data_IF_375190353169
#
_entry.id   IF_375190353169
#
_cell.length_a   1.000
_cell.length_b   1.000
_cell.length_c   1.000
_cell.angle_alpha   90.00
_cell.angle_beta   90.00
_cell.angle_gamma   90.00
#
_symmetry.space_group_name_H-M   'P 1'
#
loop_
_entity.id
_entity.type
_entity.pdbx_description
1 polymer ?
#
# COMPACT_ATOMS: atom_id res chain seq x y z
N UNK A 1 12.71 -32.25 -29.00
CA UNK A 1 12.85 -31.36 -28.11
C UNK A 1 12.17 -31.50 -26.80
N UNK A 2 13.05 -32.41 -25.67
CA UNK A 2 12.50 -32.47 -24.20
C UNK A 2 12.00 -31.23 -23.76
N UNK A 3 10.67 -32.29 -22.75
CA UNK A 3 10.10 -31.26 -22.20
C UNK A 3 11.27 -30.50 -21.02
N UNK A 4 10.80 -28.91 -20.78
CA UNK A 4 12.17 -28.54 -19.60
C UNK A 4 11.91 -28.88 -18.13
N UNK A 5 12.48 -29.61 -17.47
CA UNK A 5 12.66 -29.74 -15.92
C UNK A 5 11.99 -28.94 -15.28
N UNK A 6 10.52 -29.85 -14.89
CA UNK A 6 9.26 -28.41 -14.01
C UNK A 6 10.24 -28.33 -12.85
N UNK A 7 10.86 -27.46 -12.16
CA UNK A 7 10.86 -26.79 -11.22
C UNK A 7 10.03 -27.17 -10.03
N UNK A 8 10.06 -28.03 -8.83
CA UNK A 8 9.52 -28.35 -8.28
C UNK A 8 9.56 -27.40 -6.99
N UNK A 9 8.78 -26.57 -6.58
CA UNK A 9 8.84 -25.85 -5.48
C UNK A 9 7.93 -26.57 -4.32
N UNK A 10 8.98 -26.87 -3.15
CA UNK A 10 8.29 -27.48 -1.81
C UNK A 10 8.38 -26.64 -1.40
N UNK A 11 7.39 -26.17 -0.37
CA UNK A 11 7.30 -25.16 1.04
C UNK A 11 7.85 -26.12 2.37
N UNK A 12 9.46 -26.31 2.09
CA UNK A 12 9.48 -26.53 3.41
C UNK A 12 9.65 -26.57 4.85
N UNK A 13 8.64 -25.35 5.13
CA UNK A 13 8.69 -24.51 6.34
C UNK A 13 7.35 -24.84 6.62
N UNK A 14 6.29 -25.67 6.60
CA UNK A 14 4.82 -25.62 6.61
C UNK A 14 4.39 -25.59 7.66
N UNK A 15 5.35 -26.29 8.91
CA UNK A 15 4.90 -26.33 10.12
C UNK A 15 5.04 -25.03 11.25
N UNK A 16 6.37 -24.35 10.15
CA UNK A 16 6.59 -22.75 10.97
C UNK A 16 5.88 -21.97 10.12
N UNK A 17 5.11 -21.88 8.85
CA UNK A 17 4.16 -20.62 7.89
C UNK A 17 3.29 -21.45 8.98
N UNK A 18 2.17 -22.23 8.88
CA UNK A 18 1.60 -21.93 10.12
C UNK A 18 1.30 -21.64 11.33
N UNK A 19 2.19 -21.85 12.47
CA UNK A 19 2.29 -20.94 13.72
C UNK A 19 2.69 -19.87 13.22
N UNK A 20 3.29 -19.08 11.92
CA UNK A 20 2.73 -17.58 11.54
C UNK A 20 1.66 -17.23 10.71
N UNK A 21 0.77 -18.22 10.42
CA UNK A 21 -0.57 -17.91 10.21
C UNK A 21 -1.43 -17.54 11.51
N UNK A 22 -1.29 -18.55 12.40
CA UNK A 22 -2.04 -18.28 13.73
C UNK A 22 -1.40 -16.77 14.96
N UNK A 23 -0.18 -16.60 14.76
CA UNK A 23 0.17 -15.78 15.00
C UNK A 23 -0.25 -14.14 14.26
N UNK A 24 -0.31 -14.76 13.21
CA UNK A 24 -1.06 -13.25 12.66
C UNK A 24 -2.37 -12.86 13.15
N UNK A 25 -3.38 -13.50 13.56
CA UNK A 25 -4.42 -13.48 14.35
C UNK A 25 -3.84 -13.11 16.06
N UNK A 26 -2.72 -13.53 16.48
CA UNK A 26 -2.72 -12.74 17.94
C UNK A 26 -2.76 -10.86 17.35
N UNK A 27 -3.09 -10.44 18.34
CA UNK A 27 -3.42 -8.93 18.32
C UNK A 27 -2.53 -8.30 19.18
N UNK A 28 -1.19 -8.66 19.46
CA UNK A 28 0.04 -8.23 20.05
C UNK A 28 0.52 -6.84 19.96
N UNK A 29 -0.16 -5.72 20.43
CA UNK A 29 -0.08 -4.35 20.09
C UNK A 29 1.20 -4.35 21.36
N UNK A 30 2.51 -3.50 21.06
CA UNK A 30 3.23 -3.45 22.39
C UNK A 30 4.13 -1.67 21.58
N UNK A 31 3.75 -0.83 22.53
CA UNK A 31 4.48 -0.09 22.48
C UNK A 31 6.04 0.04 23.70
N UNK A 32 6.87 0.75 22.92
CA UNK A 32 8.07 0.50 23.19
C UNK A 32 8.24 1.93 24.61
N UNK A 33 8.25 1.45 25.26
CA UNK A 33 8.17 2.61 26.64
C UNK A 33 9.45 3.68 26.54
N UNK A 34 10.31 3.63 25.55
CA UNK A 34 11.28 4.37 25.92
C UNK A 34 11.05 5.73 24.16
N UNK A 35 9.99 5.32 23.59
CA UNK A 35 9.58 5.88 22.58
C UNK A 35 9.09 7.39 22.63
N UNK A 36 9.96 7.70 22.20
CA UNK A 36 9.41 9.70 22.75
C UNK A 36 8.19 9.87 22.21
N UNK A 37 7.42 9.84 22.67
CA UNK A 37 5.91 10.35 22.58
C UNK A 37 5.19 12.05 22.38
N UNK A 38 6.38 12.92 23.70
CA UNK A 38 6.13 14.06 23.36
C UNK A 38 6.81 14.64 22.48
N UNK A 39 6.58 15.78 22.15
CA UNK A 39 8.03 16.66 20.76
C UNK A 39 8.95 17.21 21.61
N UNK A 40 10.23 17.27 20.39
CA UNK A 40 11.14 18.15 21.26
C UNK A 40 10.38 19.55 21.01
N UNK A 41 11.00 20.63 21.88
CA UNK A 41 10.89 21.71 21.71
C UNK A 41 11.50 22.06 20.45
N UNK A 42 11.06 23.49 19.28
CA UNK A 42 11.45 23.39 17.97
C UNK A 42 12.30 24.90 17.91
N UNK A 43 12.38 25.11 19.18
CA UNK A 43 13.03 26.91 19.25
C UNK A 43 12.64 28.19 18.41
N UNK A 44 11.54 27.73 18.16
CA UNK A 44 11.18 28.96 16.86
C UNK A 44 10.26 29.51 17.39
N UNK A 45 10.02 30.76 16.97
CA UNK A 45 8.52 31.53 17.31
C UNK A 45 7.22 30.78 16.90
N UNK A 46 6.49 30.98 18.28
CA UNK A 46 5.43 30.51 17.75
C UNK A 46 4.34 29.18 18.73
N UNK A 47 3.42 28.62 18.12
CA UNK A 47 3.20 27.37 19.18
C UNK A 47 4.29 26.17 19.05
N UNK A 48 4.29 25.69 20.11
CA UNK A 48 5.17 24.42 19.97
C UNK A 48 4.89 23.11 19.62
N UNK A 49 4.98 22.28 18.91
CA UNK A 49 4.33 20.95 18.65
C UNK A 49 4.46 20.05 20.35
N UNK A 50 2.92 19.64 20.36
CA UNK A 50 3.25 18.95 21.82
C UNK A 50 3.35 17.36 21.45
N UNK A 51 3.15 16.46 20.46
CA UNK A 51 3.35 15.26 20.08
C UNK A 51 4.41 14.99 19.27
N UNK A 52 5.42 14.12 19.22
CA UNK A 52 6.22 13.74 18.28
C UNK A 52 5.49 13.28 17.21
N UNK A 53 6.25 13.53 15.64
CA UNK A 53 6.35 12.83 14.45
C UNK A 53 5.64 11.31 14.80
N UNK A 54 6.41 10.42 15.41
CA UNK A 54 6.14 9.15 15.79
C UNK A 54 4.98 9.29 16.56
N UNK A 55 4.30 9.71 17.18
CA UNK A 55 3.16 9.48 18.14
C UNK A 55 2.23 9.60 17.26
N UNK A 56 2.44 10.78 16.60
CA UNK A 56 1.16 11.21 15.32
C UNK A 56 1.13 9.95 14.48
N UNK A 57 2.05 9.41 13.50
CA UNK A 57 2.13 8.34 13.11
C UNK A 57 1.48 7.01 13.29
N UNK A 58 1.59 6.72 14.50
CA UNK A 58 1.32 5.94 15.40
C UNK A 58 -0.44 5.74 15.54
N UNK A 59 -1.23 6.90 15.95
CA UNK A 59 -2.31 7.29 15.53
C UNK A 59 -3.02 7.01 14.37
N UNK A 60 -2.52 7.71 13.41
CA UNK A 60 -2.71 7.44 11.93
C UNK A 60 -2.45 5.71 11.19
N UNK A 61 -1.65 4.87 12.22
CA UNK A 61 -1.32 3.47 11.73
C UNK A 61 -1.98 2.93 11.87
N UNK A 62 -3.17 3.25 13.45
CA UNK A 62 -4.21 2.04 13.93
C UNK A 62 -5.13 2.79 13.23
N UNK A 63 -5.25 4.05 13.12
CA UNK A 63 -6.68 4.77 12.26
C UNK A 63 -6.70 3.64 10.97
N UNK A 64 -5.26 3.58 10.16
CA UNK A 64 -5.89 3.04 8.40
C UNK A 64 -5.44 1.50 8.85
N UNK A 65 -5.21 0.40 10.39
CA UNK A 65 -5.14 -1.07 10.20
C UNK A 65 -6.72 -1.09 10.43
N UNK A 66 -7.51 -0.37 11.70
CA UNK A 66 -8.40 -0.60 12.10
C UNK A 66 -9.80 -0.15 11.58
N UNK A 67 -9.28 0.58 10.33
CA UNK A 67 -10.19 1.34 9.36
C UNK A 67 -11.51 2.37 9.89
N UNK A 68 -10.73 3.18 11.34
CA UNK A 68 -11.23 4.01 12.13
C UNK A 68 -11.58 5.26 11.72
N UNK A 69 -12.60 6.19 12.20
CA UNK A 69 -12.90 7.31 11.68
C UNK A 69 -11.43 8.47 13.09
N UNK A 70 -10.99 9.46 12.93
CA UNK A 70 -9.64 10.06 14.17
C UNK A 70 -10.16 10.25 15.46
N UNK A 71 -11.86 10.58 15.83
CA UNK A 71 -12.18 10.56 17.12
C UNK A 71 -12.10 9.30 17.46
N UNK A 72 -12.84 8.08 16.31
CA UNK A 72 -12.51 6.84 17.07
C UNK A 72 -11.51 6.56 17.41
N UNK A 73 -10.10 6.87 16.78
CA UNK A 73 -8.53 6.72 17.32
C UNK A 73 -8.18 7.08 17.79
N UNK A 74 -8.55 8.47 18.42
CA UNK A 74 -8.31 8.79 19.83
C UNK A 74 -8.56 8.28 21.11
N UNK A 75 -9.91 7.86 20.82
CA UNK A 75 -10.44 7.02 22.47
C UNK A 75 -10.23 5.16 21.76
N UNK A 76 -9.67 5.08 20.67
CA UNK A 76 -8.94 3.48 20.73
C UNK A 76 -7.46 3.49 21.25
N UNK A 77 -6.82 4.76 21.20
CA UNK A 77 -5.25 5.00 21.25
C UNK A 77 -5.44 5.19 23.08
N UNK A 78 -6.49 6.02 23.35
CA UNK A 78 -6.23 6.40 24.83
C UNK A 78 -7.16 4.64 25.52
N UNK A 79 -7.82 4.17 25.25
CA UNK A 79 -7.97 3.24 25.76
C UNK A 79 -6.70 2.04 25.93
N UNK A 80 -5.89 1.65 24.90
CA UNK A 80 -5.08 0.71 24.27
C UNK A 80 -3.94 1.40 25.13
N UNK A 81 -3.32 2.93 25.48
CA UNK A 81 -2.24 3.11 26.45
C UNK A 81 -2.60 2.98 27.76
N UNK A 82 -4.03 2.99 27.93
CA UNK A 82 -4.64 2.49 29.47
C UNK A 82 -4.14 1.14 29.84
N UNK A 83 -4.66 0.04 28.81
CA UNK A 83 -4.22 -1.41 28.99
C UNK A 83 -3.06 -1.53 29.58
N UNK A 84 -2.04 -0.86 28.71
CA UNK A 84 -0.58 -1.23 28.89
C UNK A 84 0.03 -0.83 29.66
N UNK A 85 -0.45 0.37 30.57
CA UNK A 85 0.01 1.02 31.54
C UNK A 85 1.01 2.21 31.22
N UNK A 86 0.79 2.85 30.29
CA UNK A 86 1.40 4.09 29.70
C UNK A 86 0.55 5.10 30.04
N UNK A 87 1.47 6.04 30.58
CA UNK A 87 0.66 7.57 30.87
C UNK A 87 1.09 8.59 30.48
N UNK A 88 0.72 8.35 28.46
CA UNK A 88 0.99 9.10 27.65
C UNK A 88 -0.58 9.70 26.90
N UNK A 89 -0.33 11.05 27.07
CA UNK A 89 -1.80 11.44 26.69
C UNK A 89 -1.94 11.36 25.04
N UNK A 90 -2.98 11.52 24.62
CA UNK A 90 -3.37 11.10 23.18
C UNK A 90 -3.59 12.70 22.31
N UNK A 91 -3.22 12.45 21.29
CA UNK A 91 -3.55 13.23 20.06
C UNK A 91 -4.80 13.32 19.78
N UNK A 92 -5.39 14.96 20.19
CA UNK A 92 -7.09 14.91 19.52
C UNK A 92 -7.07 14.79 18.33
N UNK A 93 -8.09 14.41 17.59
CA UNK A 93 -8.92 14.36 16.22
C UNK A 93 -8.26 15.65 15.65
N UNK A 94 -8.73 17.05 15.62
CA UNK A 94 -8.16 18.05 15.52
C UNK A 94 -6.46 17.92 15.44
N UNK A 95 -5.71 17.79 16.48
CA UNK A 95 -4.17 17.84 16.26
C UNK A 95 -3.61 16.67 14.97
N UNK A 96 -4.26 15.44 15.08
CA UNK A 96 -4.25 14.45 14.44
C UNK A 96 -4.30 15.38 12.74
N UNK A 97 -5.56 15.56 12.40
CA UNK A 97 -5.70 15.92 11.23
C UNK A 97 -5.22 17.77 10.48
N UNK A 98 -5.04 18.35 11.65
CA UNK A 98 -3.75 19.32 11.64
C UNK A 98 -2.15 18.83 10.98
N UNK A 99 -1.34 17.59 11.99
CA UNK A 99 -0.66 16.93 11.85
C UNK A 99 -0.26 16.41 10.41
N UNK A 100 -1.51 15.44 10.04
CA UNK A 100 -1.25 14.75 9.05
C UNK A 100 -0.97 15.37 7.64
N UNK A 101 -1.12 16.53 7.38
CA UNK A 101 -1.02 17.32 6.36
C UNK A 101 0.51 17.81 5.90
N UNK A 102 1.43 17.80 7.13
CA UNK A 102 2.62 18.00 7.36
C UNK A 102 3.65 16.93 7.56
N UNK A 103 3.11 15.85 8.29
CA UNK A 103 4.18 14.29 8.43
C UNK A 103 5.04 14.00 7.44
N UNK A 104 5.66 13.93 8.07
CA UNK A 104 6.85 13.24 7.15
C UNK A 104 6.89 11.47 7.28
N UNK A 105 6.02 11.19 6.83
CA UNK A 105 5.53 9.47 6.91
C UNK A 105 7.01 8.99 7.02
N UNK A 106 7.57 7.98 8.20
CA UNK A 106 8.54 7.11 8.01
C UNK A 106 8.00 5.44 7.37
N UNK A 107 8.48 5.15 6.36
CA UNK A 107 8.20 4.53 5.72
C UNK A 107 9.06 3.15 5.85
N UNK A 108 9.07 2.70 7.18
CA UNK A 108 10.23 1.31 6.86
C UNK A 108 10.75 0.35 6.12
N UNK A 109 11.46 0.12 5.75
CA UNK A 109 12.12 -0.64 4.87
C UNK A 109 13.76 -1.49 5.03
N UNK A 110 13.79 -2.86 4.47
CA UNK A 110 15.37 -3.51 5.33
C UNK A 110 16.10 -2.76 4.24
N UNK A 111 17.76 -2.46 5.10
CA UNK A 111 18.81 -2.20 3.68
C UNK A 111 18.62 -2.77 3.00
N UNK A 112 19.38 -2.55 1.25
CA UNK A 112 20.13 -3.24 0.85
C UNK A 112 21.12 -3.40 0.76
N UNK A 113 22.08 -4.42 0.37
CA UNK A 113 23.62 -4.86 0.34
C UNK A 113 23.79 -4.44 -1.38
N UNK A 114 23.21 -4.24 -1.94
CA UNK A 114 23.51 -4.48 -3.31
C UNK A 114 22.74 -3.41 -4.19
N UNK A 115 22.84 -3.25 -5.83
CA UNK A 115 21.55 -2.59 -6.68
C UNK A 115 20.77 -3.20 -6.36
N UNK A 116 19.51 -2.21 -6.40
CA UNK A 116 18.01 -3.04 -6.04
C UNK A 116 17.50 -2.67 -7.57
N UNK A 117 16.40 -4.23 -7.71
CA UNK A 117 15.64 -4.28 -9.10
C UNK A 117 14.16 -3.57 -8.25
N UNK A 118 14.22 -2.72 -8.93
CA UNK A 118 12.75 -2.15 -8.52
C UNK A 118 11.70 -1.86 -9.95
N UNK A 119 10.28 -3.04 -9.35
CA UNK A 119 8.97 -2.99 -10.21
C UNK A 119 8.51 -1.77 -10.12
N UNK A 120 8.10 -1.12 -10.85
CA UNK A 120 7.27 0.52 -10.79
C UNK A 120 5.61 0.13 -11.45
N UNK A 121 4.99 0.26 -10.81
CA UNK A 121 3.52 -0.11 -10.88
C UNK A 121 2.36 1.76 -10.41
N UNK A 122 1.74 2.00 -11.35
CA UNK A 122 0.58 2.87 -10.92
C UNK A 122 -1.05 2.45 -10.73
N UNK A 123 -2.05 3.06 -10.45
CA UNK A 123 -3.12 2.99 -10.06
C UNK A 123 -3.89 4.10 -9.86
N UNK A 124 -5.28 4.32 -10.30
CA UNK A 124 -6.27 5.19 -9.73
C UNK A 124 -6.51 4.55 -8.28
N UNK A 125 -6.87 5.49 -7.33
CA UNK A 125 -7.60 5.26 -6.18
C UNK A 125 -8.24 6.28 -5.83
N UNK A 126 -9.71 6.25 -5.52
CA UNK A 126 -11.00 7.14 -5.45
C UNK A 126 -11.00 7.83 -4.36
N UNK A 127 -11.16 9.55 -4.03
CA UNK A 127 -11.05 10.56 -3.04
C UNK A 127 -12.71 10.14 -2.65
N UNK A 128 -12.43 10.17 -1.62
CA UNK A 128 -14.09 10.22 -0.56
C UNK A 128 -14.66 11.79 -0.77
N UNK A 129 -15.24 12.40 -1.21
CA UNK A 129 -16.15 13.28 -1.61
C UNK A 129 -17.38 13.99 -0.74
N UNK A 130 -17.23 15.08 -0.08
CA UNK A 130 -18.34 15.84 -0.34
C UNK A 130 -19.40 15.81 -0.83
N UNK A 131 -19.68 15.66 -2.43
CA UNK A 131 -20.67 15.25 -3.16
C UNK A 131 -20.86 13.85 -2.65
N UNK A 132 -20.47 12.88 -2.13
CA UNK A 132 -21.02 11.66 -2.11
C UNK A 132 -21.93 11.28 -0.75
N UNK A 133 -21.58 12.91 0.21
CA UNK A 133 -22.41 12.73 1.27
C UNK A 133 -23.90 13.52 1.13
N UNK A 134 -23.33 14.62 0.23
CA UNK A 134 -24.66 15.37 -0.58
C UNK A 134 -25.86 14.74 -1.42
N UNK A 135 -24.76 13.45 -2.58
CA UNK A 135 -25.63 13.00 -3.16
C UNK A 135 -26.44 11.38 -2.27
N UNK A 136 -25.46 11.16 -1.43
CA UNK A 136 -26.19 10.56 -0.20
C UNK A 136 -27.72 10.66 0.16
N UNK A 137 -27.76 12.07 0.65
CA UNK A 137 -28.55 13.41 1.86
C UNK A 137 -29.49 13.85 0.72
N UNK A 138 -29.45 14.33 0.09
CA UNK A 138 -29.95 15.46 -0.91
C UNK A 138 -29.93 15.19 -1.79
N UNK A 139 -29.60 13.96 -3.23
CA UNK A 139 -29.76 13.84 -4.96
C UNK A 139 -28.66 14.52 -5.36
N UNK A 140 -28.15 15.83 -4.94
CA UNK A 140 -27.27 16.59 -5.57
C UNK A 140 -25.95 15.90 -6.51
N UNK A 141 -25.82 16.59 -7.78
CA UNK A 141 -24.64 16.06 -8.27
C UNK A 141 -23.39 15.47 -7.93
N UNK A 142 -22.57 14.51 -8.46
CA UNK A 142 -21.61 13.68 -7.89
C UNK A 142 -19.88 14.31 -9.25
N UNK A 143 -19.33 14.99 -8.53
CA UNK A 143 -18.13 15.03 -9.07
C UNK A 143 -16.76 14.24 -8.38
N UNK A 144 -16.23 13.09 -9.22
CA UNK A 144 -15.77 11.79 -8.51
C UNK A 144 -14.54 12.83 -8.38
N UNK A 145 -13.86 12.61 -7.38
CA UNK A 145 -12.06 12.65 -7.44
C UNK A 145 -11.27 11.51 -7.62
N UNK A 146 -10.66 11.11 -8.51
CA UNK A 146 -9.19 10.33 -8.24
C UNK A 146 -8.01 11.11 -7.89
N UNK A 147 -7.58 10.14 -7.53
CA UNK A 147 -5.54 10.49 -7.83
C UNK A 147 -5.11 8.51 -8.25
N UNK A 148 -3.86 9.45 -8.55
CA UNK A 148 -3.17 8.59 -9.31
C UNK A 148 -1.89 8.05 -8.00
N UNK A 149 -1.93 7.07 -8.30
CA UNK A 149 -0.98 6.36 -6.74
C UNK A 149 0.36 5.64 -7.54
N UNK A 150 1.89 5.92 -7.29
CA UNK A 150 2.76 4.81 -8.30
C UNK A 150 3.72 4.41 -6.57
N UNK A 151 3.94 3.05 -7.20
CA UNK A 151 4.22 2.69 -5.80
C UNK A 151 5.99 1.84 -6.84
N UNK A 152 7.01 1.72 -6.42
CA UNK A 152 8.11 0.89 -7.14
C UNK A 152 8.52 0.21 -5.63
N UNK A 153 8.27 -0.94 -6.11
CA UNK A 153 8.91 -2.12 -4.86
C UNK A 153 9.96 -2.64 -5.23
N UNK A 154 10.72 -2.98 -4.54
CA UNK A 154 12.19 -3.95 -4.85
C UNK A 154 11.52 -5.21 -4.90
N UNK A 155 12.24 -5.72 -5.87
CA UNK A 155 12.16 -7.16 -6.42
C UNK A 155 12.08 -8.14 -5.59
N UNK A 156 13.37 -8.24 -4.77
CA UNK A 156 13.57 -9.30 -3.89
C UNK A 156 13.04 -8.91 -2.50
N UNK A 157 12.79 -8.29 -1.79
CA UNK A 157 11.84 -8.09 -0.71
C UNK A 157 10.79 -7.87 -0.63
N UNK A 158 9.86 -7.17 -1.91
CA UNK A 158 8.85 -6.76 -1.99
C UNK A 158 8.29 -5.62 -1.67
N UNK A 159 9.21 -4.98 -0.68
CA UNK A 159 8.95 -4.24 0.25
C UNK A 159 8.98 -2.93 -1.01
N UNK A 160 7.77 -2.24 -0.20
CA UNK A 160 7.71 -0.95 -1.10
C UNK A 160 8.75 0.15 -0.88
N UNK A 161 9.63 0.66 -1.76
CA UNK A 161 10.80 1.70 -1.48
C UNK A 161 10.61 2.99 -2.51
N UNK A 162 9.46 3.33 -2.83
CA UNK A 162 8.85 4.59 -3.62
C UNK A 162 7.46 4.65 -3.87
N UNK A 163 6.93 6.14 -3.34
CA UNK A 163 5.56 6.22 -3.39
C UNK A 163 5.29 7.41 -3.77
N UNK A 164 4.61 8.00 -4.80
CA UNK A 164 4.58 8.99 -5.54
C UNK A 164 2.66 9.39 -5.59
N UNK A 165 2.30 10.47 -4.97
CA UNK A 165 0.36 10.65 -5.44
C UNK A 165 0.79 12.01 -6.40
N UNK A 166 -0.32 11.64 -7.19
CA UNK A 166 -0.12 12.59 -8.15
C UNK A 166 -1.60 12.84 -8.70
N UNK A 167 -2.53 13.98 -8.90
CA UNK A 167 -3.62 14.35 -9.98
C UNK A 167 -3.86 13.49 -11.04
N UNK A 168 -5.01 13.63 -11.05
CA UNK A 168 -5.78 12.63 -12.04
C UNK A 168 -5.04 12.61 -13.38
N UNK A 169 -4.29 13.55 -13.93
CA UNK A 169 -3.75 14.47 -15.11
C UNK A 169 -2.71 13.67 -15.56
N UNK A 170 -1.76 13.04 -14.85
CA UNK A 170 -0.83 12.62 -14.69
C UNK A 170 -0.87 11.18 -15.26
N UNK A 171 -0.94 11.03 -16.48
CA UNK A 171 -1.12 9.60 -16.92
C UNK A 171 0.68 9.13 -17.51
N UNK A 172 0.41 7.89 -16.91
CA UNK A 172 1.87 6.98 -17.56
C UNK A 172 1.75 6.59 -18.95
N UNK A 173 2.25 7.02 -19.74
CA UNK A 173 2.67 6.51 -21.63
C UNK A 173 4.08 5.69 -20.91
N UNK A 174 4.41 4.72 -21.67
CA UNK A 174 3.74 3.36 -21.85
C UNK A 174 3.62 2.67 -21.23
N UNK A 175 2.85 1.52 -20.52
CA UNK A 175 2.99 -0.06 -20.16
C UNK A 175 1.85 -0.13 -20.75
N UNK A 176 0.93 0.07 -21.78
CA UNK A 176 -0.38 -0.85 -21.45
C UNK A 176 -0.38 -1.59 -22.48
N UNK A 177 0.92 -2.80 -23.24
CA UNK A 177 0.42 -3.66 -23.91
C UNK A 177 0.06 -4.90 -22.55
N UNK A 178 0.88 -4.43 -21.76
CA UNK A 178 1.32 -5.99 -20.64
C UNK A 178 -0.23 -6.31 -19.52
N UNK A 179 -1.05 -4.82 -19.77
CA UNK A 179 -1.67 -4.92 -17.89
C UNK A 179 -3.17 -5.98 -18.46
N UNK A 180 -3.24 -6.68 -19.53
CA UNK A 180 -4.35 -6.90 -20.05
C UNK A 180 -4.83 -8.60 -20.74
N UNK A 181 -3.61 -9.51 -20.19
CA UNK A 181 -3.93 -11.41 -20.28
C UNK A 181 -4.41 -11.55 -19.16
N UNK A 182 -5.95 -11.04 -18.78
CA UNK A 182 -7.03 -12.05 -17.85
C UNK A 182 -7.28 -13.38 -18.27
N UNK A 183 -7.39 -14.25 -17.72
CA UNK A 183 -8.02 -15.48 -18.37
C UNK A 183 -9.14 -15.60 -18.96
N UNK A 184 -9.80 -14.62 -19.18
CA UNK A 184 -10.89 -14.08 -20.26
C UNK A 184 -11.36 -12.51 -21.21
N UNK A 185 -9.56 -12.41 -20.97
CA UNK A 185 -9.67 -10.95 -21.87
C UNK A 185 -10.38 -11.35 -22.99
N UNK A 186 -11.02 -10.06 -23.59
CA UNK A 186 -11.58 -10.16 -25.13
C UNK A 186 -10.76 -8.90 -25.61
N UNK A 187 -10.54 -9.20 -26.85
CA UNK A 187 -10.00 -8.15 -27.89
C UNK A 187 -10.79 -7.17 -27.75
N UNK A 188 -9.89 -5.68 -27.73
CA UNK A 188 -10.91 -4.57 -27.40
C UNK A 188 -10.95 -4.09 -28.99
N UNK A 189 -11.74 -2.88 -29.28
CA UNK A 189 -11.87 -2.45 -30.53
C UNK A 189 -10.48 -1.77 -30.62
N UNK A 190 -9.72 -1.39 -31.69
CA UNK A 190 -8.37 -1.03 -32.27
C UNK A 190 -7.99 0.62 -32.73
N UNK A 191 -9.09 1.44 -31.66
CA UNK A 191 -9.33 2.85 -31.65
C UNK A 191 -7.85 3.71 -30.87
N UNK A 192 -6.78 3.41 -30.47
CA UNK A 192 -5.77 3.56 -29.21
C UNK A 192 -4.39 2.61 -29.70
N UNK A 193 -3.43 3.32 -29.18
CA UNK A 193 -2.10 2.37 -29.25
C UNK A 193 -2.04 1.32 -28.83
N UNK A 194 -2.85 1.70 -27.00
CA UNK A 194 -2.87 0.58 -25.66
C UNK A 194 -3.90 -0.33 -26.17
N UNK A 195 -5.19 0.03 -27.14
CA UNK A 195 -5.83 -1.22 -27.41
C UNK A 195 -5.30 -2.55 -28.63
N UNK A 196 -4.27 -1.54 -29.87
CA UNK A 196 -3.54 -2.61 -30.35
C UNK A 196 -2.61 -3.16 -29.83
N UNK A 197 -1.68 -2.74 -29.14
CA UNK A 197 -0.41 -3.04 -28.76
C UNK A 197 -0.90 -4.52 -27.52
N UNK A 198 -2.13 -3.97 -26.57
CA UNK A 198 -2.91 -4.64 -25.89
C UNK A 198 -3.98 -6.79 -26.76
N UNK A 199 -4.25 -5.77 -27.69
CA UNK A 199 -4.65 -7.50 -28.61
C UNK A 199 -3.36 -8.02 -29.01
N UNK A 200 -1.95 -7.81 -29.17
CA UNK A 200 -1.10 -8.82 -29.76
C UNK A 200 -0.55 -9.25 -28.96
N UNK A 201 -0.69 -8.36 -27.43
CA UNK A 201 0.03 -9.65 -25.99
C UNK A 201 -1.04 -10.17 -26.06
N UNK A 202 -2.51 -10.28 -26.36
CA UNK A 202 -3.48 -11.55 -26.14
C UNK A 202 -3.71 -12.50 -27.38
N UNK A 203 -2.92 -12.12 -28.38
CA UNK A 203 -2.43 -13.12 -29.69
C UNK A 203 -1.47 -13.67 -29.45
N UNK A 204 -0.42 -13.16 -28.45
CA UNK A 204 0.93 -13.59 -28.35
C UNK A 204 1.02 -14.69 -27.37
N UNK A 205 -0.16 -14.69 -26.36
CA UNK A 205 -0.75 -15.45 -24.86
C UNK A 205 -1.45 -16.34 -25.54
N UNK A 206 -1.97 -16.45 -26.19
CA UNK A 206 -2.69 -17.51 -27.32
C UNK A 206 -1.75 -18.61 -27.80
N UNK A 207 -0.94 -17.85 -28.66
CA UNK A 207 -0.24 -18.67 -29.53
C UNK A 207 1.05 -19.06 -29.05
N UNK A 208 1.98 -18.77 -27.74
CA UNK A 208 2.70 -19.10 -27.51
C UNK A 208 2.78 -20.32 -25.97
N UNK A 209 1.04 -19.74 -25.93
CA UNK A 209 0.67 -20.85 -24.62
C UNK A 209 0.87 -19.91 -23.25
N UNK A 210 0.12 -19.85 -21.93
CA UNK A 210 0.04 -18.80 -20.83
C UNK A 210 1.85 -18.98 -20.11
N UNK A 211 2.03 -20.72 -20.05
CA UNK A 211 3.23 -20.25 -19.35
C UNK A 211 4.29 -19.85 -19.91
N UNK A 212 4.66 -20.46 -21.24
CA UNK A 212 5.74 -20.56 -21.89
C UNK A 212 5.77 -18.19 -22.14
N UNK A 213 4.36 -17.86 -22.77
CA UNK A 213 4.69 -16.45 -22.56
C UNK A 213 4.96 -15.83 -21.32
N UNK A 214 4.42 -15.94 -20.35
CA UNK A 214 4.94 -15.58 -18.84
C UNK A 214 6.41 -15.44 -18.78
N UNK A 215 6.86 -16.68 -19.32
CA UNK A 215 8.23 -16.76 -18.75
C UNK A 215 9.13 -15.63 -19.82
N UNK A 216 8.99 -16.13 -20.95
CA UNK A 216 9.49 -14.94 -22.07
C UNK A 216 8.87 -13.64 -22.34
N UNK A 217 7.87 -12.92 -21.50
CA UNK A 217 7.21 -11.80 -21.27
C UNK A 217 7.74 -10.73 -20.11
N UNK A 218 8.83 -12.14 -19.00
CA UNK A 218 8.94 -11.72 -17.67
C UNK A 218 7.80 -11.61 -16.73
N UNK A 219 6.12 -11.75 -17.09
CA UNK A 219 4.80 -11.62 -16.32
C UNK A 219 4.88 -11.79 -15.09
N UNK A 220 5.73 -12.58 -14.58
CA UNK A 220 6.27 -12.90 -13.22
C UNK A 220 6.32 -11.95 -12.44
N UNK A 221 7.28 -11.12 -12.60
CA UNK A 221 7.60 -9.81 -11.94
C UNK A 221 6.43 -8.63 -11.97
N UNK A 222 5.94 -8.55 -13.09
CA UNK A 222 4.81 -7.56 -13.51
C UNK A 222 3.74 -7.84 -12.21
N UNK A 223 3.49 -9.28 -12.16
CA UNK A 223 2.40 -9.57 -11.32
C UNK A 223 3.07 -9.39 -9.51
N UNK A 224 3.75 -9.33 -9.12
CA UNK A 224 4.54 -8.76 -7.84
C UNK A 224 4.04 -7.81 -7.29
N UNK A 225 4.05 -6.37 -8.40
CA UNK A 225 3.80 -5.02 -7.92
C UNK A 225 2.21 -4.76 -8.33
N UNK A 226 1.64 -5.71 -9.33
CA UNK A 226 0.47 -5.26 -9.36
C UNK A 226 -0.68 -6.10 -8.11
N UNK A 227 0.40 -7.37 -7.36
CA UNK A 227 -0.20 -7.86 -6.27
C UNK A 227 -0.22 -7.07 -4.81
N UNK A 228 1.09 -6.42 -4.69
CA UNK A 228 1.38 -5.00 -3.79
C UNK A 228 0.18 -4.25 -4.03
N UNK A 229 0.33 -3.06 -4.83
CA UNK A 229 -0.85 -2.76 -5.52
C UNK A 229 -2.08 -2.93 -5.08
N UNK A 230 -2.65 -4.14 -5.02
CA UNK A 230 -3.41 -4.82 -4.59
C UNK A 230 -4.08 -4.71 -3.04
N UNK A 231 -2.90 -5.49 -2.70
CA UNK A 231 -2.67 -5.15 -0.97
C UNK A 231 -3.03 -3.85 -0.49
N UNK A 232 -2.27 -2.98 -0.76
CA UNK A 232 -2.59 -1.42 -0.44
C UNK A 232 -4.09 -0.60 -0.72
N UNK A 233 -4.75 -1.22 -1.40
CA UNK A 233 -5.88 -1.35 -1.32
C UNK A 233 -6.94 -2.19 -0.88
N UNK A 234 -6.38 -2.99 0.09
CA UNK A 234 -7.11 -4.03 0.87
C UNK A 234 -6.72 -3.01 2.09
N UNK A 235 -6.19 -2.19 2.56
CA UNK A 235 -5.86 -1.34 3.84
C UNK A 235 -6.80 -0.46 3.64
N UNK A 236 -7.72 -0.18 2.93
CA UNK A 236 -8.82 1.14 1.95
C UNK A 236 -8.62 1.21 0.82
N UNK A 237 -10.19 0.83 0.39
CA UNK A 237 -10.21 1.46 -1.63
C UNK A 237 -10.56 2.39 -1.69
N UNK A 238 -10.50 3.87 -0.71
CA UNK A 238 -10.45 4.85 -1.09
C UNK A 238 -9.69 6.18 -0.10
N UNK A 239 -9.14 7.13 -0.74
CA UNK A 239 -9.10 7.80 -0.10
C UNK A 239 -9.88 9.28 1.27
N UNK A 240 -9.74 9.06 2.88
CA UNK A 240 -10.79 9.45 3.36
C UNK A 240 -10.27 11.38 3.72
N UNK A 241 -9.08 11.22 3.46
CA UNK A 241 -8.50 12.80 3.80
C UNK A 241 -9.26 13.96 2.38
N UNK A 242 -9.61 14.80 2.77
CA UNK A 242 -10.31 16.05 1.27
C UNK A 242 -9.20 16.82 0.90
N UNK A 243 -8.14 16.94 1.49
CA UNK A 243 -6.94 18.07 1.21
C UNK A 243 -5.58 16.74 0.78
N UNK A 244 -5.12 17.14 -0.10
CA UNK A 244 -3.81 16.54 -1.18
C UNK A 244 -3.25 16.25 -0.47
N UNK A 245 -2.59 17.17 0.46
CA UNK A 245 -0.97 16.90 1.34
C UNK A 245 -1.71 15.62 2.11
N UNK A 246 -2.61 15.64 2.59
CA UNK A 246 -3.03 14.89 3.97
C UNK A 246 -3.93 13.39 3.28
N UNK A 247 -4.42 13.43 2.04
CA UNK A 247 -4.17 12.36 0.71
C UNK A 247 -3.10 12.02 0.82
N UNK A 248 -1.57 12.33 0.64
CA UNK A 248 -0.56 11.32 0.26
C UNK A 248 0.11 11.07 1.63
N UNK A 249 -0.59 11.62 2.91
CA UNK A 249 0.12 11.13 3.93
C UNK A 249 -0.56 9.83 4.25
N UNK A 250 -2.03 10.01 4.08
CA UNK A 250 -3.11 8.73 4.40
C UNK A 250 -2.23 7.70 3.78
N UNK A 251 -2.10 7.84 2.36
CA UNK A 251 -1.35 6.75 1.65
C UNK A 251 0.01 6.09 1.80
N UNK A 252 1.26 7.12 2.40
CA UNK A 252 1.99 6.69 2.67
C UNK A 252 1.84 5.90 3.82
N UNK A 253 0.88 6.35 4.94
CA UNK A 253 0.94 5.41 6.30
C UNK A 253 0.10 4.29 5.73
N UNK A 254 -0.88 3.95 4.89
CA UNK A 254 -1.09 2.35 4.05
C UNK A 254 0.29 1.78 3.95
N UNK A 255 1.44 2.10 2.73
CA UNK A 255 2.25 1.58 2.36
C UNK A 255 3.37 1.65 3.72
N UNK A 256 3.65 2.11 4.65
CA UNK A 256 4.25 1.89 5.83
C UNK A 256 3.63 0.44 6.90
N UNK A 257 2.17 0.72 6.79
CA UNK A 257 1.91 -0.76 7.59
C UNK A 257 2.00 -2.11 6.31
N UNK A 258 1.65 -1.71 5.00
CA UNK A 258 2.12 -2.66 4.46
C UNK A 258 3.59 -3.04 4.62
N UNK A 259 4.65 -2.32 3.95
CA UNK A 259 6.08 -3.04 4.57
C UNK A 259 6.11 -3.48 5.88
N UNK A 260 5.51 -2.90 7.08
CA UNK A 260 5.75 -3.96 8.28
C UNK A 260 4.96 -5.44 8.25
N UNK A 261 3.50 -5.66 7.10
CA UNK A 261 3.28 -6.70 7.57
C UNK A 261 4.14 -7.62 6.26
N UNK A 262 4.83 -6.99 5.51
CA UNK A 262 6.12 -7.71 4.20
C UNK A 262 7.33 -8.15 4.71
N UNK A 263 7.18 -7.29 6.21
CA UNK A 263 9.16 -7.66 6.56
C UNK A 263 8.14 -9.06 7.65
N UNK A 264 7.62 -8.79 8.34
CA UNK A 264 6.63 -10.00 9.62
C UNK A 264 6.18 -11.58 8.59
N UNK A 265 5.39 -11.68 7.29
CA UNK A 265 5.12 -12.00 6.31
C UNK A 265 5.57 -12.97 5.47
N UNK A 266 6.28 -12.72 4.93
CA UNK A 266 6.83 -13.45 3.74
C UNK A 266 7.58 -14.70 3.65
N UNK A 267 6.82 -15.61 3.43
CA UNK A 267 7.73 -17.04 3.92
C UNK A 267 8.95 -17.22 2.58
N UNK A 268 10.05 -17.90 3.14
CA UNK A 268 10.93 -18.37 2.72
C UNK A 268 11.01 -18.51 1.77
N UNK A 269 10.62 -18.29 -0.05
CA UNK A 269 10.41 -20.35 -0.41
C UNK A 269 12.16 -19.98 -1.21
N UNK A 270 12.44 -21.26 -1.23
CA UNK A 270 13.71 -22.06 -2.14
C UNK A 270 13.21 -23.27 -3.37
N UNK A 271 13.65 -22.92 -4.59
CA UNK A 271 13.80 -23.88 -5.27
C UNK A 271 14.40 -25.16 -4.60
N UNK A 272 13.70 -26.07 -4.64
CA UNK A 272 14.42 -27.85 -4.11
C UNK A 272 14.79 -28.38 -5.73
N UNK A 273 15.67 -28.67 -5.83
CA UNK A 273 15.73 -29.41 -7.33
C UNK A 273 15.23 -31.06 -7.48
#
# INVERSE_FOLDING_TARGET
>A
MSRPNTLTYKTLNWPAYNKALKRRGSLAIWFDPDMVWAAKPTGKRGRQPVYSDAAVQTCLTMKVLFGLALRQTTGFMESLLRLIGLDWDVPDFSTLSRRQKTLAVNIPHRGSQGPLHLLIDSTGIKVEGEGEWNARKHGGPKRRVWRKIHIGIDEETLEVRAVEVTSSDIGDAPMLPELLARKNAKPWKAITAGAVARNEVLRASKYLGRALWRRWSGYHRRSRVETKMHCVKLLGQRLKARDFDRQVAEFQVRVAVLNGFTALGIPVTKVVG
#
